data_IF_686832567834
#
_entry.id   IF_686832567834
#
_cell.length_a   1.000
_cell.length_b   1.000
_cell.length_c   1.000
_cell.angle_alpha   90.00
_cell.angle_beta   90.00
_cell.angle_gamma   90.00
#
_symmetry.space_group_name_H-M   'P 1'
#
loop_
_entity.id
_entity.type
_entity.pdbx_description
1 polymer ?
#
# COMPACT_ATOMS: atom_id res chain seq x y z
N UNK A 1 -26.60 -19.22 12.59
CA UNK A 1 -27.69 -18.20 12.40
C UNK A 1 -27.96 -18.58 10.77
N UNK A 2 -29.59 -18.02 10.49
CA UNK A 2 -29.85 -17.82 9.16
C UNK A 2 -29.20 -17.04 8.50
N UNK A 3 -28.55 -17.36 6.95
CA UNK A 3 -28.29 -16.38 6.35
C UNK A 3 -28.95 -14.83 6.38
N UNK A 4 -30.57 -14.57 6.82
CA UNK A 4 -30.52 -13.25 6.80
C UNK A 4 -30.00 -12.63 8.00
N UNK A 5 -29.38 -13.20 9.34
CA UNK A 5 -28.77 -12.83 10.19
C UNK A 5 -27.07 -12.07 10.06
N UNK A 6 -26.33 -12.93 8.59
CA UNK A 6 -25.37 -12.29 8.26
C UNK A 6 -25.74 -11.12 7.34
N UNK A 7 -26.53 -11.28 6.61
CA UNK A 7 -27.24 -9.77 5.65
C UNK A 7 -27.14 -8.32 6.84
N UNK A 8 -28.26 -8.95 7.98
CA UNK A 8 -28.08 -7.67 8.99
C UNK A 8 -26.69 -6.59 9.71
N UNK A 9 -25.95 -7.89 9.61
CA UNK A 9 -24.63 -7.31 10.13
C UNK A 9 -23.53 -7.09 8.88
N UNK A 10 -23.80 -7.39 7.74
CA UNK A 10 -23.25 -6.68 6.53
C UNK A 10 -23.94 -5.48 6.10
N UNK A 11 -25.08 -5.12 6.27
CA UNK A 11 -25.77 -4.06 5.77
C UNK A 11 -25.41 -2.62 6.80
N UNK A 12 -25.22 -3.12 8.42
CA UNK A 12 -24.43 -2.39 8.97
C UNK A 12 -23.11 -1.88 8.87
N UNK A 13 -22.30 -2.95 8.16
CA UNK A 13 -21.06 -2.73 8.42
C UNK A 13 -20.93 -1.75 7.03
N UNK A 14 -21.84 -2.02 5.71
CA UNK A 14 -21.79 -0.65 4.59
C UNK A 14 -22.49 0.40 5.07
N UNK A 15 -23.06 0.49 5.84
CA UNK A 15 -23.71 2.19 6.68
C UNK A 15 -22.50 2.68 7.21
N UNK A 16 -21.72 1.63 7.80
CA UNK A 16 -20.56 2.05 8.71
C UNK A 16 -19.64 2.70 7.65
N UNK A 17 -19.47 2.54 6.50
CA UNK A 17 -18.42 2.65 5.43
C UNK A 17 -18.85 3.61 4.66
N UNK A 18 -20.41 4.36 4.97
CA UNK A 18 -21.03 5.16 4.21
C UNK A 18 -21.61 4.98 2.69
N UNK A 19 -21.77 3.38 2.50
CA UNK A 19 -22.62 2.90 1.73
C UNK A 19 -23.81 3.54 2.23
N UNK A 20 -24.97 3.73 1.18
CA UNK A 20 -26.33 3.68 1.57
C UNK A 20 -27.58 3.22 0.67
N UNK A 21 -27.97 2.34 1.46
CA UNK A 21 -28.60 1.11 1.01
C UNK A 21 -30.04 1.45 1.01
N UNK A 22 -30.73 0.74 -0.32
CA UNK A 22 -32.16 1.06 -0.41
C UNK A 22 -33.27 1.45 0.66
N UNK A 23 -33.38 2.65 0.47
CA UNK A 23 -34.85 3.06 1.89
C UNK A 23 -33.89 3.88 3.07
N UNK A 24 -32.61 3.63 2.63
CA UNK A 24 -31.62 4.92 4.08
C UNK A 24 -31.72 6.46 3.68
N UNK A 25 -31.48 7.17 3.86
CA UNK A 25 -30.98 9.01 3.97
C UNK A 25 -29.97 8.85 3.02
N UNK A 26 -30.35 9.32 1.69
CA UNK A 26 -28.97 9.60 1.15
C UNK A 26 -28.99 9.09 -0.55
N UNK A 27 -27.90 9.53 -1.41
CA UNK A 27 -28.16 8.73 -2.80
C UNK A 27 -28.03 7.72 -2.65
N UNK A 28 -28.78 6.69 -2.77
CA UNK A 28 -28.01 5.01 -2.88
C UNK A 28 -27.43 4.46 -3.59
N UNK A 29 -26.38 3.98 -3.39
CA UNK A 29 -25.17 3.51 -3.81
C UNK A 29 -25.43 2.00 -3.92
N UNK A 30 -25.73 1.66 -3.42
CA UNK A 30 -25.88 -0.37 -3.30
C UNK A 30 -27.28 -0.52 -3.80
N UNK A 31 -27.09 -1.63 -4.52
CA UNK A 31 -28.78 -2.45 -5.10
C UNK A 31 -28.44 -4.07 -4.54
N UNK A 32 -29.08 -4.32 -3.94
CA UNK A 32 -29.27 -5.62 -3.08
C UNK A 32 -29.83 -6.52 -4.11
N UNK A 33 -29.51 -7.81 -4.38
CA UNK A 33 -30.49 -8.89 -5.20
C UNK A 33 -30.51 -8.41 -6.53
N UNK A 34 -29.30 -8.25 -7.50
CA UNK A 34 -29.16 -7.92 -8.68
C UNK A 34 -29.02 -9.33 -9.26
N UNK A 35 -29.89 -9.26 -10.45
CA UNK A 35 -29.83 -10.52 -10.87
C UNK A 35 -29.15 -10.44 -12.15
N UNK A 36 -28.28 -11.66 -13.10
CA UNK A 36 -27.23 -10.99 -14.24
C UNK A 36 -27.29 -12.86 -14.63
N UNK A 37 -26.79 -13.11 -15.51
CA UNK A 37 -26.62 -13.87 -16.49
C UNK A 37 -25.70 -15.33 -15.85
N UNK A 38 -25.18 -14.70 -14.41
CA UNK A 38 -24.73 -15.91 -13.72
C UNK A 38 -25.64 -16.25 -12.17
N UNK A 39 -26.73 -15.51 -12.25
CA UNK A 39 -27.04 -16.00 -11.02
C UNK A 39 -27.66 -14.38 -10.31
N UNK A 40 -28.29 -14.25 -8.97
CA UNK A 40 -28.34 -13.19 -8.45
C UNK A 40 -26.73 -12.66 -7.24
N UNK A 41 -26.56 -11.80 -7.15
CA UNK A 41 -25.86 -11.41 -6.26
C UNK A 41 -25.96 -10.37 -5.33
N UNK A 42 -25.35 -10.67 -4.31
CA UNK A 42 -26.19 -10.29 -2.69
C UNK A 42 -26.24 -9.02 -2.86
N UNK A 43 -25.24 -8.32 -3.03
CA UNK A 43 -24.91 -7.05 -3.43
C UNK A 43 -24.52 -6.63 -4.52
N UNK A 44 -24.70 -5.56 -5.15
CA UNK A 44 -23.58 -4.42 -6.03
C UNK A 44 -23.38 -3.20 -5.18
N UNK A 45 -22.34 -2.96 -5.10
CA UNK A 45 -22.13 -1.37 -4.51
C UNK A 45 -21.34 -0.75 -5.78
N UNK A 46 -22.24 0.33 -6.25
CA UNK A 46 -21.67 1.59 -7.02
C UNK A 46 -20.58 2.61 -6.82
N UNK A 47 -20.15 2.82 -8.11
CA UNK A 47 -19.35 3.65 -8.75
C UNK A 47 -19.94 5.42 -8.07
N UNK A 48 -19.35 6.36 -8.22
CA UNK A 48 -19.96 7.50 -8.34
C UNK A 48 -20.35 8.05 -9.20
N UNK A 49 -20.33 7.47 -10.65
CA UNK A 49 -21.40 7.57 -11.77
C UNK A 49 -22.27 6.82 -11.91
N UNK A 50 -22.28 5.72 -10.96
CA UNK A 50 -23.25 4.83 -10.62
C UNK A 50 -23.09 3.13 -12.07
N UNK A 51 -22.16 3.04 -11.91
CA UNK A 51 -21.78 1.79 -12.78
C UNK A 51 -21.36 1.04 -11.50
N UNK A 52 -21.55 -0.43 -11.67
CA UNK A 52 -21.31 -1.31 -11.26
C UNK A 52 -19.86 -0.98 -10.99
N UNK A 53 -19.23 -1.28 -9.58
CA UNK A 53 -17.81 -1.17 -8.85
C UNK A 53 -17.14 -2.27 -8.41
N UNK A 54 -18.35 -2.89 -6.79
CA UNK A 54 -17.99 -4.13 -6.49
C UNK A 54 -19.17 -5.07 -5.94
N UNK A 55 -19.15 -6.25 -6.23
CA UNK A 55 -20.00 -7.54 -5.86
C UNK A 55 -19.76 -7.62 -4.69
N UNK A 56 -20.51 -7.68 -3.32
CA UNK A 56 -20.53 -9.02 -2.30
C UNK A 56 -21.22 -9.95 -1.86
N UNK A 57 -20.63 -10.96 -1.95
CA UNK A 57 -21.27 -12.92 -1.97
C UNK A 57 -21.29 -12.96 -0.17
N UNK A 58 -22.14 -12.82 -0.01
CA UNK A 58 -22.84 -13.33 1.10
C UNK A 58 -22.76 -14.67 1.53
N UNK A 59 -22.16 -15.17 2.84
CA UNK A 59 -22.57 -16.32 3.29
C UNK A 59 -23.39 -16.43 5.08
N UNK A 60 -23.90 -17.50 5.05
CA UNK A 60 -24.15 -17.79 6.27
C UNK A 60 -22.64 -18.02 7.98
N UNK A 61 -22.83 -17.28 8.89
CA UNK A 61 -22.20 -17.02 9.45
C UNK A 61 -21.39 -18.33 10.27
N UNK A 62 -21.91 -19.37 9.88
CA UNK A 62 -21.24 -20.86 9.81
C UNK A 62 -20.18 -21.32 9.02
N UNK A 63 -20.46 -20.49 8.20
CA UNK A 63 -19.75 -21.45 6.45
C UNK A 63 -18.56 -20.47 6.12
N UNK A 64 -17.51 -20.44 5.26
CA UNK A 64 -16.02 -19.80 4.96
C UNK A 64 -16.61 -19.19 4.32
N UNK A 65 -16.52 -17.36 4.27
CA UNK A 65 -16.67 -16.51 2.87
C UNK A 65 -16.23 -17.13 1.71
N UNK A 66 -14.84 -17.81 1.60
CA UNK A 66 -14.41 -18.68 0.64
C UNK A 66 -14.94 -19.16 -0.40
N UNK A 67 -15.80 -19.89 0.15
CA UNK A 67 -16.62 -20.81 -0.20
C UNK A 67 -17.48 -20.02 -1.52
N UNK A 68 -17.35 -18.68 -0.80
CA UNK A 68 -18.23 -18.13 -2.39
C UNK A 68 -17.70 -17.74 -3.52
N UNK A 69 -16.03 -18.04 -3.58
CA UNK A 69 -14.89 -17.25 -4.08
C UNK A 69 -15.09 -17.29 -5.85
N UNK A 70 -15.75 -18.27 -6.26
CA UNK A 70 -16.14 -18.74 -8.06
C UNK A 70 -17.76 -18.33 -7.79
N UNK A 71 -18.68 -18.29 -7.30
CA UNK A 71 -20.02 -17.69 -7.41
C UNK A 71 -19.64 -16.24 -7.60
N UNK A 72 -18.99 -15.56 -6.56
CA UNK A 72 -18.89 -14.16 -6.66
C UNK A 72 -18.25 -13.62 -7.97
N UNK A 73 -16.74 -14.49 -8.16
CA UNK A 73 -15.93 -14.07 -9.43
C UNK A 73 -17.23 -13.94 -10.70
N UNK A 74 -17.97 -15.08 -10.99
CA UNK A 74 -18.63 -15.20 -11.59
C UNK A 74 -19.95 -13.87 -12.00
N UNK A 75 -20.46 -13.23 -10.92
CA UNK A 75 -21.06 -12.07 -10.26
C UNK A 75 -20.13 -10.81 -11.19
N UNK A 76 -18.90 -11.10 -10.72
CA UNK A 76 -18.20 -9.66 -10.89
C UNK A 76 -17.58 -9.76 -12.55
N UNK A 77 -17.29 -10.83 -12.98
CA UNK A 77 -17.70 -10.82 -14.54
C UNK A 77 -18.54 -10.64 -15.33
N UNK A 78 -19.53 -11.13 -15.16
CA UNK A 78 -21.10 -11.02 -15.30
C UNK A 78 -21.20 -9.21 -15.72
N UNK A 79 -21.12 -8.50 -14.02
CA UNK A 79 -21.08 -7.23 -14.27
C UNK A 79 -20.46 -6.15 -14.37
N UNK A 80 -19.12 -6.62 -15.07
CA UNK A 80 -18.02 -6.09 -15.48
C UNK A 80 -17.56 -5.42 -14.15
N UNK A 81 -17.47 -5.72 -12.56
CA UNK A 81 -16.81 -5.36 -11.73
C UNK A 81 -15.61 -6.39 -11.24
N UNK A 82 -14.54 -5.47 -11.28
CA UNK A 82 -13.33 -5.97 -10.48
C UNK A 82 -13.17 -6.30 -9.02
N UNK A 83 -13.86 -5.63 -8.55
CA UNK A 83 -13.78 -6.17 -6.99
C UNK A 83 -14.63 -6.74 -6.17
N UNK A 84 -14.28 -7.33 -5.45
CA UNK A 84 -15.28 -8.58 -4.93
C UNK A 84 -15.25 -8.39 -3.41
N UNK A 85 -16.17 -8.36 -2.42
CA UNK A 85 -16.03 -8.67 -0.53
C UNK A 85 -16.96 -10.23 -0.51
N UNK A 86 -16.17 -10.87 -0.20
CA UNK A 86 -16.69 -12.40 0.26
C UNK A 86 -16.91 -11.91 2.04
N UNK A 87 -18.54 -12.05 2.74
CA UNK A 87 -18.47 -11.65 4.04
C UNK A 87 -19.50 -13.27 4.37
N UNK A 88 -18.90 -13.25 5.84
CA UNK A 88 -20.31 -14.36 6.56
C UNK A 88 -20.96 -13.59 7.32
N UNK A 89 -21.00 -12.40 7.51
CA UNK A 89 -20.98 -11.42 8.55
C UNK A 89 -19.68 -11.73 10.32
N UNK A 90 -19.28 -12.45 10.01
CA UNK A 90 -17.82 -12.11 11.19
C UNK A 90 -16.72 -12.06 10.56
N UNK A 91 -16.31 -12.94 8.92
CA UNK A 91 -15.03 -12.53 8.77
C UNK A 91 -15.64 -12.32 7.07
N UNK A 92 -14.25 -11.18 6.82
CA UNK A 92 -15.02 -10.24 5.46
C UNK A 92 -13.34 -10.17 4.73
N UNK A 93 -13.63 -10.49 3.57
CA UNK A 93 -12.43 -10.49 2.70
C UNK A 93 -12.40 -9.66 1.47
N UNK A 94 -11.77 -9.04 1.14
CA UNK A 94 -11.53 -8.45 -0.06
C UNK A 94 -10.94 -8.75 -1.36
N UNK A 95 -11.40 -8.72 -2.55
CA UNK A 95 -10.77 -9.52 -3.62
C UNK A 95 -10.85 -8.44 -4.50
N UNK A 96 -9.35 -8.12 -5.47
CA UNK A 96 -9.15 -7.67 -6.30
C UNK A 96 -9.14 -8.67 -7.34
N UNK A 97 -10.21 -8.82 -8.32
CA UNK A 97 -9.74 -9.69 -9.58
C UNK A 97 -8.67 -9.38 -10.06
N UNK A 98 -8.02 -8.80 -10.36
CA UNK A 98 -6.78 -8.29 -11.22
C UNK A 98 -5.59 -8.30 -10.44
N UNK A 99 -5.70 -8.54 -8.43
CA UNK A 99 -4.83 -8.25 -7.85
C UNK A 99 -4.56 -9.49 -7.25
N UNK A 100 -4.39 -10.58 -7.72
CA UNK A 100 -3.63 -11.88 -6.14
C UNK A 100 -4.93 -12.45 -5.89
N UNK A 101 -4.59 -13.05 -4.49
CA UNK A 101 -6.11 -13.70 -3.49
C UNK A 101 -6.83 -12.73 -2.66
N UNK A 102 -7.71 -13.04 -2.35
CA UNK A 102 -8.65 -12.32 -1.59
C UNK A 102 -7.91 -11.88 -0.02
N UNK A 103 -7.56 -10.84 0.39
CA UNK A 103 -7.24 -10.72 1.57
C UNK A 103 -8.31 -10.18 2.83
N UNK A 104 -7.86 -10.57 4.45
CA UNK A 104 -8.70 -10.55 5.27
C UNK A 104 -8.82 -8.66 5.22
N UNK A 105 -10.29 -8.22 5.99
CA UNK A 105 -10.85 -6.87 5.97
C UNK A 105 -11.12 -7.08 7.29
N UNK A 106 -11.14 -6.00 8.07
CA UNK A 106 -11.88 -5.44 9.76
C UNK A 106 -13.18 -4.66 9.07
N UNK A 107 -12.74 -4.06 8.36
CA UNK A 107 -13.80 -2.45 8.11
C UNK A 107 -14.07 -2.89 6.54
N UNK A 108 -15.07 -2.66 5.93
CA UNK A 108 -15.61 -2.43 3.99
C UNK A 108 -14.57 -1.02 3.93
N UNK A 109 -14.49 -1.17 2.81
CA UNK A 109 -14.07 -0.20 1.70
C UNK A 109 -14.92 0.93 1.22
N UNK A 110 -14.82 2.34 2.00
CA UNK A 110 -15.43 3.75 1.52
C UNK A 110 -15.35 3.51 -0.15
N UNK A 111 -16.96 3.83 -0.80
CA UNK A 111 -16.90 4.01 -2.64
C UNK A 111 -16.03 4.64 -3.02
N UNK A 112 -14.96 6.15 -2.12
CA UNK A 112 -13.97 6.08 -2.65
C UNK A 112 -12.80 5.72 -2.38
N UNK A 113 -12.37 4.70 -1.73
CA UNK A 113 -11.09 3.91 -1.21
C UNK A 113 -11.37 2.94 -2.52
N UNK A 114 -12.34 2.16 -2.75
CA UNK A 114 -12.50 1.17 -4.25
C UNK A 114 -12.27 1.50 -5.52
N UNK A 115 -12.59 3.35 -6.13
CA UNK A 115 -12.66 3.89 -6.39
C UNK A 115 -11.25 4.08 -7.33
N UNK A 116 -10.28 4.57 -5.81
CA UNK A 116 -8.70 5.15 -6.04
C UNK A 116 -8.15 4.03 -6.29
N UNK A 117 -8.62 2.90 -6.07
CA UNK A 117 -7.87 1.66 -6.89
C UNK A 117 -8.39 1.09 -8.09
N UNK A 118 -9.34 1.34 -8.29
CA UNK A 118 -9.80 1.17 -9.67
C UNK A 118 -8.83 2.03 -11.03
N UNK A 119 -8.34 3.18 -10.47
CA UNK A 119 -7.08 3.51 -11.00
C UNK A 119 -5.82 2.24 -11.42
N UNK A 120 -5.22 2.13 -12.38
CA UNK A 120 -4.01 1.39 -11.79
C UNK A 120 -2.85 2.34 -11.53
N UNK A 121 -2.31 1.99 -10.24
CA UNK A 121 -0.86 2.83 -9.88
C UNK A 121 -0.34 2.86 -10.82
N UNK A 122 -0.28 3.85 -11.21
CA UNK A 122 0.78 4.67 -12.01
C UNK A 122 1.11 6.48 -11.53
N UNK A 123 1.44 6.52 -10.80
CA UNK A 123 1.46 7.67 -9.95
C UNK A 123 2.37 8.85 -11.26
N UNK A 124 1.57 9.95 -10.88
CA UNK A 124 2.99 10.71 -12.90
C UNK A 124 4.19 10.49 -12.02
N UNK A 125 4.53 10.64 -12.98
CA UNK A 125 6.19 10.81 -12.55
C UNK A 125 6.15 12.39 -12.98
N UNK A 126 6.71 13.35 -11.91
CA UNK A 126 6.53 14.88 -12.23
C UNK A 126 8.11 14.94 -12.56
N UNK A 127 9.25 14.66 -12.07
CA UNK A 127 10.43 15.19 -12.13
C UNK A 127 11.12 14.03 -12.98
N UNK A 128 11.81 14.44 -14.36
CA UNK A 128 12.71 13.60 -14.69
C UNK A 128 14.05 13.51 -14.09
N UNK A 129 14.47 13.25 -12.69
CA UNK A 129 15.55 12.63 -11.24
C UNK A 129 16.13 10.96 -12.36
N UNK A 130 17.42 11.21 -12.96
CA UNK A 130 17.73 9.29 -13.37
C UNK A 130 18.14 9.45 -11.77
N UNK A 131 17.83 8.00 -11.52
CA UNK A 131 18.36 7.10 -10.34
C UNK A 131 19.89 6.02 -11.14
N UNK A 132 20.96 6.58 -10.04
CA UNK A 132 22.05 6.47 -10.65
C UNK A 132 22.78 6.23 -8.70
N UNK A 133 23.93 5.35 -9.11
CA UNK A 133 24.87 5.03 -8.15
C UNK A 133 24.70 5.79 -6.98
N UNK A 134 25.05 6.72 -7.32
CA UNK A 134 24.83 8.27 -6.27
C UNK A 134 23.85 9.01 -5.92
N UNK A 135 22.58 8.21 -6.71
CA UNK A 135 21.35 9.00 -5.91
C UNK A 135 20.94 9.07 -4.99
N UNK A 136 21.45 9.10 -3.76
CA UNK A 136 21.45 9.00 -2.00
C UNK A 136 22.18 9.87 -2.05
N UNK A 137 23.93 9.72 -2.42
CA UNK A 137 24.87 10.54 -2.21
C UNK A 137 25.15 12.38 -2.50
N UNK A 138 24.18 12.20 -3.78
CA UNK A 138 23.63 13.57 -4.23
C UNK A 138 23.07 14.32 -2.86
N UNK A 139 21.99 13.62 -2.53
CA UNK A 139 21.01 14.74 -1.72
C UNK A 139 21.48 14.65 -0.48
N UNK A 140 22.65 13.84 -0.10
CA UNK A 140 23.51 14.37 1.18
C UNK A 140 24.87 15.26 1.03
N UNK A 141 24.97 15.21 0.00
CA UNK A 141 26.19 16.07 -0.33
C UNK A 141 26.38 16.62 -1.57
N UNK A 142 25.39 17.34 -2.40
CA UNK A 142 25.50 17.71 -3.61
C UNK A 142 26.43 17.27 -4.51
N UNK A 143 27.71 18.41 -4.50
CA UNK A 143 29.04 18.29 -4.87
C UNK A 143 30.12 16.74 -4.54
N UNK A 144 29.97 16.36 -4.18
CA UNK A 144 30.58 15.11 -3.53
C UNK A 144 31.90 14.70 -4.61
N UNK A 145 31.02 14.61 -5.92
CA UNK A 145 31.21 13.81 -6.91
C UNK A 145 32.66 14.96 -7.53
N UNK A 146 32.40 16.18 -7.43
CA UNK A 146 33.70 17.00 -7.60
C UNK A 146 34.69 17.02 -6.74
N UNK A 147 34.77 16.33 -5.74
CA UNK A 147 35.65 16.05 -4.56
C UNK A 147 36.95 15.38 -4.82
N UNK A 148 38.41 16.04 -5.30
CA UNK A 148 39.15 15.60 -5.61
C UNK A 148 39.80 13.84 -5.17
N UNK A 149 39.48 13.81 -3.90
CA UNK A 149 39.55 12.60 -2.68
C UNK A 149 38.87 11.78 -3.55
N UNK A 150 37.37 11.78 -4.21
CA UNK A 150 36.19 11.10 -4.68
C UNK A 150 36.52 10.56 -5.59
N UNK A 151 36.91 11.47 -6.42
CA UNK A 151 37.92 11.16 -7.88
C UNK A 151 39.06 10.88 -8.08
N UNK A 152 39.95 10.21 -7.50
CA UNK A 152 40.90 9.42 -6.89
C UNK A 152 40.56 8.29 -6.49
N UNK A 153 40.20 7.02 -7.35
CA UNK A 153 40.00 5.60 -7.17
C UNK A 153 40.40 5.33 -5.67
N UNK A 154 41.84 5.13 -5.61
CA UNK A 154 42.41 5.02 -3.95
C UNK A 154 42.04 5.28 -2.91
N UNK A 155 41.14 6.84 -3.00
CA UNK A 155 40.91 7.81 -1.57
C UNK A 155 39.27 7.61 -1.68
N UNK A 156 38.83 7.36 -2.70
CA UNK A 156 37.01 7.06 -3.03
C UNK A 156 36.40 6.31 -1.95
N UNK A 157 36.91 5.58 -1.49
CA UNK A 157 36.05 4.50 -0.13
C UNK A 157 36.23 5.19 0.79
N UNK A 158 37.69 5.64 1.40
CA UNK A 158 37.73 6.30 2.80
C UNK A 158 37.16 7.52 2.50
N UNK A 159 36.48 8.53 1.24
CA UNK A 159 36.51 9.64 1.55
C UNK A 159 34.46 9.31 1.52
N UNK A 160 34.34 8.56 1.25
CA UNK A 160 32.68 7.87 1.34
C UNK A 160 32.59 7.92 3.04
N UNK A 161 33.57 6.74 3.31
CA UNK A 161 33.21 6.56 4.65
C UNK A 161 33.46 7.74 5.54
N UNK A 162 34.46 8.67 5.69
CA UNK A 162 34.80 9.78 6.35
C UNK A 162 33.49 10.77 6.47
N UNK A 163 32.54 10.68 5.26
CA UNK A 163 31.84 12.11 5.35
C UNK A 163 30.65 11.51 5.55
N UNK A 164 30.52 10.20 5.46
CA UNK A 164 29.27 9.24 6.21
C UNK A 164 28.09 9.25 4.32
N UNK A 165 28.71 9.59 3.61
CA UNK A 165 28.28 9.37 1.79
C UNK A 165 27.83 7.93 1.88
N UNK A 166 26.77 7.74 1.30
CA UNK A 166 26.00 6.28 0.93
C UNK A 166 25.60 6.14 0.06
N UNK A 167 26.55 5.26 -1.14
CA UNK A 167 26.30 5.22 -2.58
C UNK A 167 26.08 3.59 -3.18
N UNK A 168 24.58 3.02 -3.94
CA UNK A 168 24.47 2.06 -3.94
C UNK A 168 25.02 1.12 -4.87
N UNK A 169 25.45 -0.07 -4.56
CA UNK A 169 26.00 -0.99 -5.66
C UNK A 169 25.40 -1.47 -6.35
N UNK A 170 26.03 -1.68 -7.18
CA UNK A 170 25.16 -2.33 -8.72
C UNK A 170 23.88 -2.98 -8.45
N UNK A 171 23.68 -4.23 -7.23
CA UNK A 171 23.02 -5.16 -7.36
C UNK A 171 21.87 -3.89 -6.76
N UNK A 172 22.04 -2.94 -5.70
CA UNK A 172 21.39 -2.60 -5.03
C UNK A 172 20.64 -1.77 -6.26
N UNK A 173 21.19 -0.95 -6.87
CA UNK A 173 20.57 0.09 -8.08
C UNK A 173 20.06 -0.36 -8.96
N UNK A 174 20.36 -1.75 -9.36
CA UNK A 174 19.15 -2.59 -10.21
C UNK A 174 18.23 -3.07 -9.30
N UNK A 175 17.86 -3.08 -8.06
CA UNK A 175 16.33 -3.46 -7.51
C UNK A 175 15.95 -2.33 -7.19
N UNK A 176 16.36 -1.24 -6.92
CA UNK A 176 16.14 0.30 -7.53
C UNK A 176 15.14 0.29 -9.06
N UNK A 177 16.13 0.04 -9.41
CA UNK A 177 15.48 0.06 -10.97
C UNK A 177 14.07 -0.94 -11.68
N UNK A 178 14.53 -2.19 -10.82
CA UNK A 178 13.04 -3.26 -11.10
C UNK A 178 12.30 -2.65 -10.42
N UNK A 179 12.27 -2.33 -9.22
CA UNK A 179 10.62 -1.35 -8.83
C UNK A 179 10.47 -0.42 -9.34
N UNK A 180 11.16 0.50 -10.08
CA UNK A 180 10.81 1.85 -11.24
C UNK A 180 9.88 0.86 -11.92
N UNK A 181 10.67 0.45 -13.19
CA UNK A 181 10.27 -0.58 -14.26
C UNK A 181 8.90 -1.10 -13.80
N UNK A 182 8.41 -2.08 -12.79
CA UNK A 182 7.61 -2.27 -12.10
C UNK A 182 6.31 -1.27 -12.09
N UNK A 183 6.41 0.07 -11.22
CA UNK A 183 5.70 0.85 -10.96
C UNK A 183 5.09 1.40 -12.66
N UNK A 184 6.25 1.86 -13.24
CA UNK A 184 5.88 1.62 -14.70
C UNK A 184 5.19 1.15 -15.65
N UNK A 185 5.13 -0.22 -15.26
CA UNK A 185 4.05 -1.28 -15.84
C UNK A 185 2.87 -1.28 -14.79
N UNK A 186 2.20 -0.44 -13.98
CA UNK A 186 1.13 0.12 -13.32
C UNK A 186 0.72 -0.96 -12.49
N UNK A 187 2.26 -1.54 -11.63
CA UNK A 187 2.19 -2.73 -10.60
C UNK A 187 2.14 -1.60 -8.82
N UNK A 188 1.72 -2.20 -7.82
CA UNK A 188 1.92 -1.30 -6.58
C UNK A 188 1.97 -2.53 -5.81
N UNK A 189 2.77 -3.89 -6.11
CA UNK A 189 2.84 -4.67 -5.50
C UNK A 189 4.29 -5.55 -5.64
N UNK A 190 5.06 -5.30 -4.70
CA UNK A 190 6.29 -5.68 -4.93
C UNK A 190 7.38 -7.09 -3.75
N UNK A 191 7.87 -7.61 -4.44
CA UNK A 191 8.68 -8.41 -3.51
C UNK A 191 10.70 -8.41 -3.78
N UNK A 192 11.00 -7.73 -2.79
CA UNK A 192 12.41 -7.94 -3.03
C UNK A 192 13.47 -8.66 -2.07
N UNK A 193 13.98 -9.81 -2.47
CA UNK A 193 14.53 -11.09 -1.94
C UNK A 193 15.62 -10.34 -1.47
N UNK A 194 16.49 -10.30 -0.40
CA UNK A 194 17.72 -9.89 -0.11
C UNK A 194 18.63 -10.78 1.12
N UNK A 195 19.31 -11.21 0.61
CA UNK A 195 20.46 -11.90 1.83
C UNK A 195 20.94 -10.98 2.86
N UNK A 196 20.51 -11.24 4.02
CA UNK A 196 21.11 -10.62 5.55
C UNK A 196 22.70 -9.79 4.89
N UNK A 197 23.01 -8.58 5.60
CA UNK A 197 23.82 -7.49 5.60
C UNK A 197 24.20 -7.09 3.95
N UNK A 198 23.53 -7.61 2.88
CA UNK A 198 23.50 -6.61 1.80
C UNK A 198 23.06 -5.23 1.90
N UNK A 199 22.52 -5.00 3.02
CA UNK A 199 22.05 -3.47 2.49
C UNK A 199 20.58 -2.54 3.00
N UNK A 200 19.57 -3.99 2.68
CA UNK A 200 18.70 -4.11 2.58
C UNK A 200 17.58 -2.65 3.20
N UNK A 201 18.27 -1.97 4.20
CA UNK A 201 17.86 -0.42 4.72
C UNK A 201 18.01 0.41 3.60
N UNK A 202 19.17 0.13 2.86
CA UNK A 202 19.65 1.22 2.26
C UNK A 202 19.32 1.44 0.64
N UNK A 203 18.59 0.16 -0.12
CA UNK A 203 17.47 0.02 -0.63
C UNK A 203 16.50 0.65 -0.56
N UNK A 204 16.28 0.45 0.74
CA UNK A 204 14.48 1.09 1.12
C UNK A 204 14.82 2.47 1.18
N UNK A 205 15.30 2.75 1.57
CA UNK A 205 16.19 4.68 1.59
C UNK A 205 15.84 5.28 0.01
N UNK A 206 16.51 4.17 -0.99
CA UNK A 206 16.40 4.25 -2.25
C UNK A 206 15.16 4.66 -2.76
N UNK A 207 14.04 3.68 -2.71
CA UNK A 207 13.08 2.99 -2.96
C UNK A 207 11.94 4.22 -2.42
N UNK A 208 11.83 4.66 -0.99
CA UNK A 208 11.56 5.80 -0.40
C UNK A 208 11.77 7.06 -0.89
N UNK A 209 13.03 7.29 -1.55
CA UNK A 209 13.23 8.93 -1.53
C UNK A 209 12.71 9.00 -3.33
N UNK A 210 13.09 7.66 -3.90
CA UNK A 210 12.16 7.60 -5.58
C UNK A 210 10.63 7.72 -5.48
N UNK A 211 10.16 7.23 -4.45
CA UNK A 211 8.12 7.67 -4.45
C UNK A 211 8.09 8.57 -4.07
N UNK A 212 8.60 9.74 -2.97
CA UNK A 212 8.35 10.96 -2.50
C UNK A 212 8.79 11.87 -3.63
N UNK A 213 10.21 11.59 -3.90
CA UNK A 213 10.58 12.73 -5.17
C UNK A 213 9.77 12.60 -6.46
N UNK A 214 9.82 11.43 -6.95
CA UNK A 214 9.47 10.97 -8.87
C UNK A 214 8.19 11.62 -8.82
N UNK A 215 7.32 10.21 -7.76
CA UNK A 215 5.73 9.51 -7.80
C UNK A 215 5.02 10.84 -6.70
N UNK A 216 5.45 11.50 -6.11
CA UNK A 216 4.78 12.82 -5.57
C UNK A 216 4.12 11.83 -3.97
N UNK A 217 4.40 10.66 -3.91
CA UNK A 217 3.57 10.03 -3.24
C UNK A 217 3.87 10.83 -1.55
N UNK A 218 3.06 10.94 -0.89
CA UNK A 218 2.39 12.00 0.27
C UNK A 218 3.18 11.09 1.50
N UNK A 219 3.31 10.19 1.61
CA UNK A 219 3.45 9.64 2.95
C UNK A 219 3.73 8.34 2.99
N UNK A 220 4.86 7.83 3.26
CA UNK A 220 5.21 6.33 3.06
C UNK A 220 5.21 5.82 4.70
N UNK A 221 4.79 4.32 5.04
CA UNK A 221 4.98 4.21 6.22
C UNK A 221 5.72 2.73 6.03
N UNK A 222 6.77 3.03 7.20
CA UNK A 222 7.58 1.73 7.08
C UNK A 222 8.01 0.85 8.08
N UNK A 223 7.61 -0.10 8.08
CA UNK A 223 7.12 -1.65 9.00
C UNK A 223 8.06 -2.07 9.26
N UNK A 224 8.37 -2.85 10.82
CA UNK A 224 9.51 -3.65 11.25
C UNK A 224 8.70 -4.71 12.32
N UNK A 225 9.48 -5.50 12.50
CA UNK A 225 9.04 -6.39 13.49
C UNK A 225 9.08 -6.37 14.86
N UNK A 226 10.50 -5.99 15.38
CA UNK A 226 10.79 -5.56 16.38
C UNK A 226 10.88 -3.75 16.88
N UNK A 227 10.80 -3.31 18.20
CA UNK A 227 11.40 -2.20 18.40
C UNK A 227 12.81 -1.55 18.27
N UNK A 228 13.83 -2.69 18.25
CA UNK A 228 14.98 -2.40 18.09
C UNK A 228 15.42 -2.04 16.43
N UNK A 229 14.63 -2.77 15.58
CA UNK A 229 14.76 -2.58 14.33
C UNK A 229 13.95 -1.33 13.91
N UNK A 230 12.93 -0.50 14.69
CA UNK A 230 12.30 0.51 14.67
C UNK A 230 13.51 1.63 14.88
N UNK A 231 13.67 1.25 15.98
CA UNK A 231 14.67 2.55 16.02
C UNK A 231 16.07 2.63 15.58
N UNK A 232 16.34 1.29 14.49
CA UNK A 232 17.79 1.28 13.50
C UNK A 232 16.96 1.68 12.27
N UNK A 233 15.80 1.70 12.21
CA UNK A 233 15.76 2.14 10.42
C UNK A 233 15.15 3.81 10.79
N UNK A 234 14.90 4.06 12.25
CA UNK A 234 14.70 5.15 12.01
C UNK A 234 15.92 6.03 11.70
N UNK A 235 17.17 5.94 12.69
CA UNK A 235 18.17 5.95 12.84
C UNK A 235 19.06 6.19 11.32
N UNK A 236 19.07 4.95 10.27
CA UNK A 236 19.36 5.30 9.18
C UNK A 236 18.65 6.17 8.23
N UNK A 237 17.51 6.08 8.41
CA UNK A 237 16.48 7.29 7.68
C UNK A 237 16.52 8.48 8.01
N UNK A 238 17.06 8.52 8.98
CA UNK A 238 17.70 10.19 8.96
C UNK A 238 19.31 10.84 9.16
N UNK A 239 20.00 9.41 9.07
CA UNK A 239 21.41 9.33 8.31
C UNK A 239 21.58 9.81 6.80
N UNK A 240 20.58 9.31 6.26
CA UNK A 240 20.38 9.10 4.66
C UNK A 240 19.57 10.04 3.83
N UNK A 241 18.29 10.52 4.42
CA UNK A 241 16.96 11.00 4.06
C UNK A 241 16.91 12.19 4.53
N UNK A 242 17.44 12.66 5.78
CA UNK A 242 17.18 13.93 6.98
C UNK A 242 16.81 15.34 6.08
N UNK A 243 17.93 15.48 4.85
CA UNK A 243 17.92 17.06 3.95
C UNK A 243 16.82 17.03 3.12
N UNK A 244 16.16 15.59 2.83
CA UNK A 244 14.85 15.58 1.89
C UNK A 244 13.77 15.34 2.51
N UNK A 245 13.49 15.01 3.88
CA UNK A 245 12.35 14.00 4.68
C UNK A 245 12.51 13.96 6.08
N UNK A 246 11.04 14.53 6.36
CA UNK A 246 11.23 13.85 8.17
C UNK A 246 10.56 12.57 8.13
N UNK A 247 11.53 11.90 9.37
CA UNK A 247 11.37 10.33 9.37
C UNK A 247 10.46 10.70 11.12
N UNK A 248 9.61 9.64 11.50
CA UNK A 248 9.22 9.78 12.67
C UNK A 248 8.88 8.22 12.90
N UNK A 249 8.85 8.22 14.42
CA UNK A 249 8.15 6.92 15.12
C UNK A 249 6.76 7.33 15.15
N UNK A 250 5.78 6.41 14.98
CA UNK A 250 4.71 6.15 15.45
C UNK A 250 4.16 6.55 16.75
N UNK A 251 4.71 5.57 17.95
CA UNK A 251 4.08 5.69 18.90
C UNK A 251 4.22 6.75 19.51
N UNK A 252 5.36 7.31 19.32
CA UNK A 252 6.19 8.64 20.18
C UNK A 252 5.79 9.44 19.59
N UNK A 253 4.75 9.88 18.36
CA UNK A 253 4.47 11.06 17.87
C UNK A 253 3.05 10.51 16.97
N UNK A 254 1.87 10.06 17.87
CA UNK A 254 0.70 10.15 17.70
C UNK A 254 -0.29 11.20 17.13
N UNK A 255 -0.22 12.36 17.80
CA UNK A 255 -0.06 13.72 17.72
C UNK A 255 -0.34 14.12 16.18
N UNK A 256 1.32 13.98 15.73
CA UNK A 256 2.11 15.00 15.36
C UNK A 256 2.57 14.35 13.59
N UNK A 257 2.27 12.83 13.35
CA UNK A 257 2.76 12.19 12.94
C UNK A 257 2.56 12.20 11.03
N UNK A 258 0.90 13.30 11.51
CA UNK A 258 0.83 14.17 9.71
C UNK A 258 1.83 15.20 9.29
N UNK A 259 2.51 15.78 9.86
CA UNK A 259 3.68 16.64 10.02
C UNK A 259 5.04 15.78 8.97
N UNK A 260 4.75 14.28 8.98
CA UNK A 260 6.35 13.74 8.39
C UNK A 260 5.49 13.15 7.42
N UNK A 261 6.63 12.97 6.09
CA UNK A 261 6.35 12.34 5.12
C UNK A 261 6.72 10.70 5.12
N UNK A 262 8.13 10.25 6.23
CA UNK A 262 8.29 8.89 6.48
C UNK A 262 7.89 8.74 7.89
N UNK A 263 6.97 8.03 8.31
CA UNK A 263 6.61 7.13 9.46
C UNK A 263 6.88 5.51 9.45
N UNK A 264 7.77 5.54 10.58
CA UNK A 264 8.85 4.15 11.48
C UNK A 264 7.29 3.49 12.35
N UNK A 265 7.46 2.28 12.48
CA UNK A 265 6.38 1.67 13.00
C UNK A 265 6.59 0.10 13.29
N UNK A 266 6.09 -0.56 14.64
CA UNK A 266 6.26 -2.01 14.42
C UNK A 266 4.30 -2.51 14.09
N UNK A 267 4.83 -3.59 13.72
CA UNK A 267 3.34 -4.27 13.00
C UNK A 267 2.50 -4.66 14.43
N UNK A 268 3.00 -4.65 15.63
CA UNK A 268 2.49 -4.85 16.92
C UNK A 268 1.97 -3.49 17.61
N UNK A 269 2.44 -2.90 17.04
CA UNK A 269 2.27 -1.07 17.73
C UNK A 269 0.93 -0.51 17.04
N UNK A 270 0.33 -1.51 16.17
CA UNK A 270 -1.21 -0.94 15.01
C UNK A 270 -2.07 -2.16 16.27
N UNK A 271 -1.78 -3.10 16.26
CA UNK A 271 -2.70 -4.25 16.71
C UNK A 271 -2.94 -4.16 18.05
N UNK A 272 -1.77 -3.75 19.19
CA UNK A 272 -2.20 -3.89 20.34
C UNK A 272 -3.25 -2.77 20.72
N UNK A 273 -3.85 -1.90 20.02
CA UNK A 273 -5.11 -0.80 20.14
C UNK A 273 -6.84 -1.23 19.62
N UNK A 274 -6.16 -2.58 19.24
CA UNK A 274 -7.53 -3.13 18.60
C UNK A 274 -8.17 -4.22 19.50
N UNK A 275 -7.48 -4.18 20.71
CA UNK A 275 -8.00 -4.63 22.50
C UNK A 275 -8.65 -3.74 23.19
#
# INVERSE_FOLDING_TARGET
>A
MKEAGSRIIIDKLLRESGWVLPGDDGKENVEPELGNEKGEADYVLMDSKGFPLCVIEAKRDLKSPLDGKEQARGYADSLNCRFVILSNGIQHYQWDLEQGSPFVIDQFPTQRQIELRKEKFNPPVEEDEKISSDYIGVTQHPKFAQNPDYLNESKRNDFLIRNKIRVLRDYQLEAVHSVQKSVQGGKDRFLLEMATGTGKTLVSCAIIKMFLRLYKVNRVLFLVDRLELETQAQKEFDEVLKNDFRTVIWKENQSDWKKAEIVVSTVQSFISKNK
#
